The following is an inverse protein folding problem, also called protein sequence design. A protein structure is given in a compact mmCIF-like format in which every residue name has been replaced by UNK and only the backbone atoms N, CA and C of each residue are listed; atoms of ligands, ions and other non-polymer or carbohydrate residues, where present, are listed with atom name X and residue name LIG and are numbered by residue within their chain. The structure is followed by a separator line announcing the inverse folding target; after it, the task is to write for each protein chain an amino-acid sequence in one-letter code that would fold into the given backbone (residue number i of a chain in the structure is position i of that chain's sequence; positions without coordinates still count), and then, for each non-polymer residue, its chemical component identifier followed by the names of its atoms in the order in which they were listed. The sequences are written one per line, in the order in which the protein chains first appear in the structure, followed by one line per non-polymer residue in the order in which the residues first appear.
data_IF_997755563350
#
_entry.id   IF_997755563350
#
_cell.length_a   1.000
_cell.length_b   1.000
_cell.length_c   1.000
_cell.angle_alpha   90.00
_cell.angle_beta   90.00
_cell.angle_gamma   90.00
#
_symmetry.space_group_name_H-M   'P 1'
#
loop_
_entity.id
_entity.type
_entity.pdbx_description
1 polymer ?
#
# COMPACT_ATOMS: atom_id res chain seq x y z
N UNK A 1 -21.13 -8.43 2.25
CA UNK A 1 -19.98 -7.91 1.63
C UNK A 1 -19.09 -7.06 2.37
N UNK A 2 -17.60 -7.49 2.70
CA UNK A 2 -16.75 -6.64 3.43
C UNK A 2 -15.55 -6.41 2.27
N UNK A 3 -15.56 -6.82 1.22
CA UNK A 3 -14.11 -6.85 0.15
C UNK A 3 -13.81 -5.87 -0.23
N UNK A 4 -14.44 -4.82 -0.95
CA UNK A 4 -13.85 -3.35 -1.02
C UNK A 4 -12.94 -2.52 -0.11
N UNK A 5 -12.94 -2.66 0.91
CA UNK A 5 -11.97 -1.82 2.06
C UNK A 5 -10.99 -2.38 2.05
N UNK A 6 -11.25 -4.46 2.41
CA UNK A 6 -9.22 -5.16 2.30
C UNK A 6 -8.66 -4.91 0.62
N UNK A 7 -9.54 -5.01 -0.02
CA UNK A 7 -8.53 -4.85 -1.41
C UNK A 7 -8.49 -3.42 -1.93
N UNK A 8 -9.39 -1.90 -0.75
CA UNK A 8 -8.62 -1.18 -1.17
C UNK A 8 -7.52 -0.85 -0.35
N UNK A 9 -7.48 -1.43 1.13
CA UNK A 9 -6.07 -1.41 1.83
C UNK A 9 -4.88 -2.28 0.98
N UNK A 10 -4.93 -3.39 0.43
CA UNK A 10 -3.90 -3.88 0.18
C UNK A 10 -3.73 -3.28 -1.25
N UNK A 11 -4.46 -2.76 -2.14
CA UNK A 11 -4.08 -1.70 -3.39
C UNK A 11 -3.18 -0.63 -2.78
N UNK A 12 -3.71 0.38 -1.72
CA UNK A 12 -2.97 1.18 -1.07
C UNK A 12 -1.72 1.12 -0.66
N UNK A 13 -1.67 -0.48 -0.06
CA UNK A 13 -0.04 -0.81 0.63
C UNK A 13 1.00 -1.36 -1.01
N UNK A 14 0.35 -1.93 -1.84
CA UNK A 14 0.80 -2.01 -3.05
C UNK A 14 1.64 -0.31 -3.32
N UNK A 15 0.96 0.46 -3.80
CA UNK A 15 0.82 1.62 -4.26
C UNK A 15 2.10 2.63 -3.16
N UNK A 16 2.13 2.12 -2.03
CA UNK A 16 2.96 2.72 -0.89
C UNK A 16 4.68 2.31 -1.14
N UNK A 17 4.78 0.98 -1.54
CA UNK A 17 5.52 0.44 -1.69
C UNK A 17 6.42 0.91 -2.68
N UNK A 18 5.72 0.92 -4.15
CA UNK A 18 6.03 1.33 -5.49
C UNK A 18 6.40 2.32 -5.25
N UNK A 19 5.44 3.61 -4.62
CA UNK A 19 6.13 4.64 -4.80
C UNK A 19 7.30 5.36 -3.78
N UNK A 20 7.63 4.41 -2.72
CA UNK A 20 8.50 4.82 -1.72
C UNK A 20 9.46 3.94 -2.01
N UNK A 21 9.68 3.02 -3.29
CA UNK A 21 10.86 2.47 -3.60
C UNK A 21 11.56 3.53 -5.18
N UNK A 22 10.30 3.89 -5.52
CA UNK A 22 10.88 4.89 -6.86
C UNK A 22 11.09 6.27 -6.77
N UNK A 23 10.33 7.07 -5.01
CA UNK A 23 11.14 8.52 -4.76
C UNK A 23 12.25 8.15 -3.77
N UNK A 24 12.88 6.99 -3.14
CA UNK A 24 13.78 6.61 -2.36
C UNK A 24 15.24 6.44 -3.06
N UNK A 25 15.25 5.50 -4.14
CA UNK A 25 15.72 4.69 -5.06
C UNK A 25 15.99 5.43 -7.06
N UNK A 26 14.67 5.70 -7.40
CA UNK A 26 14.57 6.14 -8.69
C UNK A 26 14.02 5.19 -9.34
N UNK A 27 13.44 5.53 -10.51
CA UNK A 27 12.60 4.48 -11.32
C UNK A 27 13.67 3.30 -11.68
N UNK A 28 14.50 3.38 -12.47
CA UNK A 28 15.37 2.53 -12.44
C UNK A 28 15.52 0.78 -11.64
N UNK A 29 15.92 1.39 -10.54
CA UNK A 29 15.94 0.37 -9.61
C UNK A 29 14.87 -0.24 -8.63
N UNK A 30 13.35 0.85 -8.93
CA UNK A 30 12.05 0.51 -8.81
C UNK A 30 11.86 -1.02 -9.44
N UNK A 31 12.28 -0.52 -11.10
CA UNK A 31 11.62 -1.60 -11.92
C UNK A 31 12.64 -3.35 -11.53
N UNK A 32 14.07 -3.24 -11.33
CA UNK A 32 14.85 -4.10 -10.82
C UNK A 32 14.26 -4.82 -9.80
N UNK A 33 13.93 -4.09 -8.54
CA UNK A 33 13.10 -4.73 -7.78
C UNK A 33 11.70 -5.27 -7.98
N UNK A 34 10.73 -4.58 -8.95
CA UNK A 34 9.88 -5.33 -9.23
C UNK A 34 10.09 -6.92 -9.79
N UNK A 35 11.10 -6.39 -10.80
CA UNK A 35 11.66 -7.98 -11.47
C UNK A 35 12.24 -9.20 -10.26
N UNK A 36 12.77 -8.48 -9.50
CA UNK A 36 13.23 -9.34 -8.66
C UNK A 36 12.50 -9.78 -7.76
N UNK A 37 11.12 -9.88 -6.99
CA UNK A 37 10.38 -9.89 -6.65
C UNK A 37 9.80 -10.65 -7.55
N UNK A 38 9.31 -10.70 -8.86
CA UNK A 38 8.66 -11.67 -9.69
C UNK A 38 9.62 -12.88 -9.59
N UNK A 39 10.94 -12.76 -10.05
CA UNK A 39 12.07 -13.92 -10.19
C UNK A 39 11.89 -14.87 -9.35
N UNK A 40 11.45 -14.84 -7.71
CA UNK A 40 11.12 -14.79 -6.52
C UNK A 40 9.52 -15.30 -6.30
N UNK A 41 9.00 -15.39 -7.65
CA UNK A 41 7.25 -15.81 -7.27
C UNK A 41 6.40 -15.09 -7.00
N UNK A 42 6.71 -13.31 -6.29
CA UNK A 42 5.89 -12.67 -6.04
C UNK A 42 5.73 -11.72 -6.59
N UNK A 43 4.33 -11.47 -7.47
CA UNK A 43 3.62 -10.33 -8.44
C UNK A 43 3.44 -9.37 -7.66
N UNK A 44 3.36 -8.08 -8.24
CA UNK A 44 2.92 -6.76 -8.00
C UNK A 44 1.38 -6.94 -6.92
N UNK A 45 0.71 -7.29 -7.62
CA UNK A 45 -0.55 -7.68 -6.76
C UNK A 45 -0.38 -8.46 -5.65
N UNK A 46 0.26 -9.08 -5.49
CA UNK A 46 0.55 -10.17 -4.24
C UNK A 46 1.71 -9.42 -2.97
N UNK A 47 2.37 -8.25 -3.57
CA UNK A 47 3.27 -7.53 -2.79
C UNK A 47 2.82 -7.13 -1.03
N UNK A 48 1.07 -6.86 -0.94
CA UNK A 48 0.75 -6.93 0.22
C UNK A 48 0.08 -8.13 1.05
N UNK A 49 -0.30 -9.33 0.36
CA UNK A 49 -0.44 -10.49 0.93
C UNK A 49 1.07 -11.11 1.19
N UNK A 50 1.79 -10.95 0.48
CA UNK A 50 3.22 -11.81 0.62
C UNK A 50 4.12 -11.02 1.32
N UNK A 51 3.74 -9.75 2.00
CA UNK A 51 4.20 -8.96 2.43
C UNK A 51 6.15 -9.20 3.26
N UNK A 52 5.51 -10.01 4.46
CA UNK A 52 6.94 -10.89 4.66
C UNK A 52 7.98 -11.68 4.10
N UNK A 53 7.18 -12.03 3.19
CA UNK A 53 8.45 -12.59 1.82
C UNK A 53 9.03 -11.38 1.09
N UNK A 54 8.41 -10.47 1.07
CA UNK A 54 8.72 -9.27 -0.19
C UNK A 54 9.72 -8.71 1.30
N UNK A 55 10.00 -8.24 2.17
CA UNK A 55 10.74 -8.04 3.20
C UNK A 55 12.09 -8.80 3.08
N UNK A 56 11.96 -10.39 3.22
CA UNK A 56 12.75 -11.43 3.29
C UNK A 56 13.35 -11.37 2.06
N UNK A 57 13.14 -11.29 1.12
CA UNK A 57 13.65 -11.19 -0.69
C UNK A 57 14.64 -10.12 -0.56
N UNK A 58 13.91 -8.70 0.16
CA UNK A 58 14.38 -7.31 -0.12
C UNK A 58 16.12 -7.39 0.58
N UNK A 59 15.79 -8.51 1.76
CA UNK A 59 17.02 -8.07 3.12
C UNK A 59 18.20 -9.38 2.51
N UNK A 60 17.68 -9.96 2.19
CA UNK A 60 18.68 -11.35 1.16
C UNK A 60 19.36 -10.23 0.13
N UNK A 61 18.55 -9.49 -0.41
CA UNK A 61 19.65 -8.96 -1.77
C UNK A 61 20.20 -7.75 -1.59
N UNK A 62 19.70 -6.56 -0.74
CA UNK A 62 20.11 -5.53 -0.15
C UNK A 62 20.78 -5.28 1.00
N UNK A 63 20.71 -6.64 2.07
CA UNK A 63 20.99 -6.46 3.26
C UNK A 63 19.92 -5.36 4.20
N UNK A 64 20.63 -5.17 5.26
CA UNK A 64 20.22 -4.16 6.42
C UNK A 64 19.01 -3.15 5.73
N UNK A 65 19.76 -2.18 4.85
CA UNK A 65 18.98 -1.33 3.94
C UNK A 65 17.88 -1.39 3.94
N UNK A 66 17.13 -2.38 3.56
CA UNK A 66 16.05 -3.11 2.86
C UNK A 66 14.99 -2.43 4.12
N UNK A 67 15.10 -2.86 5.01
CA UNK A 67 14.37 -2.37 6.38
C UNK A 67 14.11 -1.69 5.99
N UNK A 68 14.98 -0.33 5.84
CA UNK A 68 14.47 1.72 5.48
C UNK A 68 13.21 1.79 4.59
N UNK A 69 13.65 0.31 3.62
CA UNK A 69 12.29 1.07 2.39
C UNK A 69 10.80 0.18 3.10
N UNK A 70 11.08 -0.63 3.81
CA UNK A 70 9.84 -1.19 4.69
C UNK A 70 9.43 -0.65 5.82
N UNK A 71 10.11 -0.17 6.05
CA UNK A 71 9.42 1.11 7.62
C UNK A 71 8.95 2.00 6.91
N UNK A 72 9.36 2.65 5.60
CA UNK A 72 9.14 3.73 5.18
C UNK A 72 7.52 3.35 4.09
N UNK A 73 7.22 2.36 4.01
CA UNK A 73 6.27 2.07 3.38
C UNK A 73 4.86 2.13 4.42
N UNK A 74 5.62 1.79 5.25
CA UNK A 74 4.12 1.15 6.67
C UNK A 74 4.19 2.70 6.74
N UNK A 75 5.29 3.52 7.24
CA UNK A 75 5.06 4.74 7.66
C UNK A 75 4.17 5.75 6.53
N UNK A 76 4.32 5.47 5.20
CA UNK A 76 3.35 6.03 4.18
C UNK A 76 2.38 5.23 4.56
N UNK A 77 1.80 4.00 4.40
CA UNK A 77 0.70 3.50 4.75
C UNK A 77 -0.12 3.96 5.97
N UNK A 78 0.39 4.29 7.18
CA UNK A 78 -0.42 5.51 7.90
C UNK A 78 -0.61 6.47 7.72
N UNK A 79 0.09 7.53 6.93
CA UNK A 79 -0.44 8.81 6.12
C UNK A 79 -1.65 8.67 5.01
N UNK A 80 -1.04 7.59 4.37
CA UNK A 80 -2.21 7.36 3.50
C UNK A 80 -4.15 7.70 4.23
N UNK A 81 -3.71 6.25 5.46
CA UNK A 81 -5.17 6.40 6.07
C UNK A 81 -5.17 7.83 7.59
N UNK A 82 -4.88 8.74 7.20
CA UNK A 82 -4.45 9.90 8.07
C UNK A 82 -4.10 9.50 9.53
N UNK A 83 -3.44 8.07 9.90
CA UNK A 83 -2.99 7.37 11.02
C UNK A 83 -1.58 8.14 11.35
N UNK A 84 -1.40 8.37 12.08
CA UNK A 84 -0.46 8.30 13.15
C UNK A 84 0.43 7.54 13.20
N UNK A 85 1.78 6.97 12.65
CA UNK A 85 2.75 6.00 12.77
C UNK A 85 3.01 6.33 13.92
N UNK A 86 2.80 5.40 15.26
CA UNK A 86 3.61 5.25 16.50
C UNK A 86 4.47 4.58 16.63
N UNK A 87 4.85 4.00 15.72
CA UNK A 87 5.95 3.26 16.51
C UNK A 87 7.25 3.17 15.86
N UNK A 88 7.65 2.00 16.41
CA UNK A 88 9.41 2.81 16.67
C UNK A 88 10.31 1.85 15.29
N UNK A 89 12.03 2.34 15.23
CA UNK A 89 12.47 1.28 14.66
C UNK A 89 12.98 0.18 15.45
N UNK A 90 12.30 -1.19 15.11
CA UNK A 90 12.92 -2.32 16.04
C UNK A 90 11.09 -2.91 16.10
N UNK A 91 10.29 -2.34 15.94
CA UNK A 91 8.99 -2.92 16.67
C UNK A 91 8.22 -3.97 15.38
N UNK A 92 8.39 -5.15 15.10
CA UNK A 92 7.21 -6.13 14.24
C UNK A 92 6.07 -5.11 13.59
N UNK A 93 6.90 -4.86 11.86
CA UNK A 93 6.49 -4.23 11.06
C UNK A 93 4.89 -4.49 10.60
N UNK A 94 4.78 -5.66 10.81
CA UNK A 94 4.11 -6.92 10.31
C UNK A 94 2.70 -6.47 11.32
N UNK A 95 2.96 -6.61 12.62
CA UNK A 95 2.07 -6.23 13.37
C UNK A 95 1.43 -5.05 13.58
N UNK A 96 2.19 -3.82 13.23
CA UNK A 96 1.54 -2.77 12.80
C UNK A 96 0.59 -2.80 11.50
N UNK A 97 1.33 -3.35 10.35
CA UNK A 97 0.16 -3.33 9.04
C UNK A 97 -1.45 -4.15 8.94
N UNK A 98 -1.02 -5.41 10.80
CA UNK A 98 -2.46 -5.95 10.91
C UNK A 98 -3.41 -4.71 11.90
N UNK A 99 -2.53 -3.78 12.60
CA UNK A 99 -3.14 -2.90 13.57
C UNK A 99 -3.98 -2.31 12.71
N UNK A 100 -3.36 -1.33 12.02
CA UNK A 100 -3.74 -0.56 11.05
C UNK A 100 -5.16 -0.91 10.34
N UNK A 101 -4.90 -2.37 9.52
CA UNK A 101 -5.67 -3.24 8.35
C UNK A 101 -7.10 -3.05 9.58
N UNK A 102 -6.67 -3.82 10.67
CA UNK A 102 -8.20 -4.05 11.29
C UNK A 102 -8.59 -2.84 12.04
N UNK A 103 -8.69 -1.53 12.33
CA UNK A 103 -8.64 -0.02 12.28
C UNK A 103 -9.53 0.55 10.88
N UNK A 104 -8.89 -0.01 9.90
CA UNK A 104 -9.51 0.41 8.49
C UNK A 104 -10.55 -0.37 8.03
N UNK A 105 -10.56 -1.55 8.25
CA UNK A 105 -11.91 -2.39 8.49
C UNK A 105 -13.21 -1.58 9.60
N UNK A 106 -13.08 -1.37 11.08
CA UNK A 106 -13.44 -1.09 11.68
C UNK A 106 -14.22 0.28 11.73
N UNK A 107 -13.44 1.18 11.17
CA UNK A 107 -13.80 2.91 11.23
C UNK A 107 -14.06 3.03 9.80
N UNK A 108 -14.34 1.87 9.04
CA UNK A 108 -14.26 2.16 7.81
C UNK A 108 -13.55 3.73 6.94
N UNK A 109 -12.24 3.36 7.35
CA UNK A 109 -11.18 4.60 6.85
C UNK A 109 -10.91 4.50 5.61
N UNK A 110 -10.90 5.44 4.42
CA UNK A 110 -10.48 5.83 3.37
C UNK A 110 -9.38 6.11 3.39
N UNK A 111 -8.58 5.75 1.82
CA UNK A 111 -7.28 5.76 1.65
C UNK A 111 -7.12 7.65 1.05
N UNK A 112 -6.37 8.60 1.39
CA UNK A 112 -6.14 9.77 1.02
C UNK A 112 -6.46 10.12 -0.51
N UNK A 113 -5.25 9.31 -1.16
CA UNK A 113 -5.26 9.13 -2.91
C UNK A 113 -5.88 7.81 -3.27
N UNK A 114 -7.10 7.06 -2.58
CA UNK A 114 -7.86 6.08 -3.15
C UNK A 114 -8.66 6.71 -4.74
N UNK A 115 -9.11 5.39 -5.07
CA UNK A 115 -10.31 6.04 -6.21
C UNK A 115 -11.22 6.53 -5.83
N UNK A 116 -11.41 8.15 -6.20
CA UNK A 116 -12.17 8.69 -5.58
C UNK A 116 -13.56 7.72 -6.07
N UNK A 117 -15.01 7.54 -5.28
CA UNK A 117 -16.26 7.52 -6.35
C UNK A 117 -16.53 8.63 -6.76
N UNK A 118 -16.01 8.67 -7.84
CA UNK A 118 -16.82 9.51 -8.49
C UNK A 118 -18.29 10.10 -8.30
N UNK A 119 -18.34 11.36 -7.79
CA UNK A 119 -20.03 11.67 -7.64
C UNK A 119 -20.99 11.94 -9.21
N UNK A 120 -20.43 11.43 -9.87
CA UNK A 120 -21.22 11.38 -11.22
C UNK A 120 -22.37 10.65 -11.81
N UNK A 121 -23.21 10.92 -10.77
CA UNK A 121 -24.58 10.04 -11.20
C UNK A 121 -25.65 10.79 -10.60
N UNK A 122 -25.53 12.03 -10.80
CA UNK A 122 -26.50 12.82 -10.64
C UNK A 122 -26.69 13.78 -11.74
N UNK A 123 -26.87 13.65 -13.10
CA UNK A 123 -26.92 14.15 -13.93
C UNK A 123 -28.23 14.05 -14.79
N UNK A 124 -29.54 13.98 -13.85
CA UNK A 124 -30.66 13.97 -13.99
C UNK A 124 -31.06 15.53 -15.10
N UNK A 125 -30.83 14.71 -16.59
CA UNK A 125 -31.23 16.41 -17.96
C UNK A 125 -32.65 15.61 -17.85
N UNK A 126 -33.20 17.00 -17.56
CA UNK A 126 -34.73 16.89 -18.16
C UNK A 126 -35.26 17.07 -19.38
N UNK A 127 -35.38 15.98 -20.15
CA UNK A 127 -35.74 15.92 -21.83
C UNK A 127 -36.98 17.31 -21.43
N UNK A 128 -36.53 18.26 -22.44
CA UNK A 128 -37.46 19.49 -23.04
C UNK A 128 -38.19 18.57 -23.72
N UNK A 129 -39.35 18.47 -23.57
CA UNK A 129 -40.12 18.75 -24.88
C UNK A 129 -40.68 19.83 -25.56
N UNK A 130 -41.20 19.63 -26.95
CA UNK A 130 -41.37 20.49 -27.73
C UNK A 130 -40.18 21.53 -28.70
#
# INVERSE_FOLDING_TARGET
MRPPIVETFQTTMNRCFITVVEDMLGRTVKDEILQLLERNGIRQSEISSRFDDVVEVLTRSFGNPARVLVYKTVTELYKEYSQRAGFTFGESLRDQIALLKERVISDLLRPRHGPSIDDSIYITSPKREE
#
